data_IF_178816512183
#
_entry.id   IF_178816512183
#
_cell.length_a   1.000
_cell.length_b   1.000
_cell.length_c   1.000
_cell.angle_alpha   90.00
_cell.angle_beta   90.00
_cell.angle_gamma   90.00
#
_symmetry.space_group_name_H-M   'P 1'
#
loop_
_entity.id
_entity.type
_entity.pdbx_description
1 polymer ?
#
# COMPACT_ATOMS: atom_id res chain seq x y z
N UNK A 1 14.63 10.64 -14.31
CA UNK A 1 14.85 9.84 -12.84
C UNK A 1 14.91 11.40 -11.69
N UNK A 2 15.14 12.21 -11.62
CA UNK A 2 15.47 13.06 -10.54
C UNK A 2 13.78 13.61 -9.90
N UNK A 3 12.81 14.07 -10.98
CA UNK A 3 11.77 14.79 -11.00
C UNK A 3 10.50 13.89 -9.72
N UNK A 4 10.76 12.55 -10.27
CA UNK A 4 9.75 11.65 -9.59
C UNK A 4 9.75 11.18 -8.18
N UNK A 5 11.33 11.04 -7.82
CA UNK A 5 11.80 10.66 -7.06
C UNK A 5 12.19 11.72 -5.64
N UNK A 6 12.09 12.96 -6.14
CA UNK A 6 11.46 14.55 -5.78
C UNK A 6 10.48 14.92 -5.31
N UNK A 7 9.43 14.22 -6.28
CA UNK A 7 8.09 14.43 -5.33
C UNK A 7 7.24 13.55 -4.82
N UNK A 8 8.45 12.31 -4.02
CA UNK A 8 8.32 11.53 -3.43
C UNK A 8 7.79 10.04 -3.77
N UNK A 9 7.75 10.03 -5.64
CA UNK A 9 7.46 8.62 -6.15
C UNK A 9 8.00 7.84 -6.02
N UNK A 10 8.33 6.72 -4.95
CA UNK A 10 9.80 6.07 -4.92
C UNK A 10 9.33 4.64 -5.48
N UNK A 11 8.00 4.40 -5.32
CA UNK A 11 7.49 2.67 -6.10
C UNK A 11 6.51 2.92 -6.84
N UNK A 12 6.16 2.02 -7.58
CA UNK A 12 5.34 1.99 -8.79
C UNK A 12 3.70 2.02 -7.97
N UNK A 13 3.78 1.22 -7.01
CA UNK A 13 2.78 0.67 -6.15
C UNK A 13 1.92 2.70 -6.18
N UNK A 14 2.97 4.05 -6.32
CA UNK A 14 2.60 5.21 -5.77
C UNK A 14 1.61 5.96 -7.06
N UNK A 15 1.97 4.74 -8.27
CA UNK A 15 0.83 5.33 -9.38
C UNK A 15 -0.34 4.63 -9.51
N UNK A 16 -0.79 3.54 -8.99
CA UNK A 16 -2.09 2.90 -9.38
C UNK A 16 -3.27 3.73 -8.63
N UNK A 17 -2.95 4.51 -8.01
CA UNK A 17 -3.97 5.84 -7.28
C UNK A 17 -3.94 6.99 -8.18
N UNK A 18 -2.95 7.23 -9.06
CA UNK A 18 -2.51 8.65 -9.60
C UNK A 18 -2.99 9.07 -10.80
N UNK A 19 -3.82 10.02 -10.99
CA UNK A 19 -4.01 10.60 -12.53
C UNK A 19 -3.31 10.97 -13.35
N UNK A 20 -3.26 11.17 -14.59
CA UNK A 20 -2.18 11.98 -15.07
C UNK A 20 -2.05 13.61 -14.78
N UNK A 21 -3.07 14.03 -14.69
CA UNK A 21 -3.50 15.55 -14.27
C UNK A 21 -3.10 15.77 -12.78
N UNK A 22 -2.67 15.05 -12.00
CA UNK A 22 -2.23 14.55 -10.37
C UNK A 22 -0.50 14.79 -10.64
N UNK A 23 -0.26 13.99 -11.27
CA UNK A 23 0.88 13.50 -11.72
C UNK A 23 1.73 14.85 -11.93
N UNK A 24 1.24 15.49 -13.14
CA UNK A 24 1.97 16.99 -13.96
C UNK A 24 2.08 17.97 -12.61
N UNK A 25 1.17 18.30 -11.72
CA UNK A 25 0.83 18.77 -11.14
C UNK A 25 2.25 18.88 -9.75
N UNK A 26 1.90 17.51 -9.22
CA UNK A 26 3.16 16.92 -8.36
C UNK A 26 4.87 16.40 -8.64
N UNK A 27 4.57 16.61 -10.18
CA UNK A 27 6.23 16.42 -10.34
C UNK A 27 6.95 17.28 -11.58
N UNK A 28 5.61 18.33 -11.75
CA UNK A 28 6.18 19.79 -12.73
C UNK A 28 6.89 18.65 -14.27
N UNK A 29 6.10 17.43 -14.64
CA UNK A 29 6.30 17.05 -16.06
C UNK A 29 4.99 17.51 -16.82
N UNK A 30 5.57 17.56 -17.82
CA UNK A 30 4.88 17.89 -19.04
C UNK A 30 3.34 16.90 -19.31
N UNK A 31 2.24 17.38 -19.79
CA UNK A 31 1.29 16.49 -19.98
C UNK A 31 1.87 14.92 -20.62
N UNK A 32 1.78 15.31 -21.70
CA UNK A 32 3.04 14.18 -23.00
C UNK A 32 3.90 13.13 -22.33
N UNK A 33 4.87 13.71 -21.11
CA UNK A 33 5.46 12.73 -20.44
C UNK A 33 4.62 11.78 -19.33
N UNK A 34 3.71 12.44 -19.24
CA UNK A 34 3.11 11.96 -17.63
C UNK A 34 2.48 10.59 -18.04
N UNK A 35 1.81 11.07 -19.59
CA UNK A 35 0.98 9.77 -20.13
C UNK A 35 1.61 8.73 -20.44
N UNK A 36 3.11 9.07 -21.34
CA UNK A 36 4.03 7.64 -21.50
C UNK A 36 4.64 6.97 -19.85
N UNK A 37 4.72 7.82 -19.14
CA UNK A 37 5.28 7.19 -17.62
C UNK A 37 3.72 6.39 -17.09
N UNK A 38 2.77 6.81 -17.27
CA UNK A 38 1.65 5.76 -17.06
C UNK A 38 1.13 4.41 -18.00
N UNK A 39 1.28 4.72 -19.18
CA UNK A 39 1.38 3.85 -20.06
C UNK A 39 2.71 2.80 -20.46
N UNK A 40 3.61 3.24 -19.22
CA UNK A 40 4.83 2.40 -19.19
C UNK A 40 4.25 1.32 -18.07
N UNK A 41 4.12 2.28 -16.71
CA UNK A 41 3.33 1.16 -15.79
C UNK A 41 2.17 0.56 -15.61
N UNK A 42 1.00 1.06 -16.79
CA UNK A 42 0.46 -0.01 -17.35
C UNK A 42 0.93 -0.74 -17.92
N UNK A 43 1.35 -1.04 -18.96
CA UNK A 43 1.93 -2.43 -19.48
C UNK A 43 2.89 -2.97 -18.73
N UNK A 44 3.43 -2.68 -18.16
CA UNK A 44 3.76 -3.50 -16.97
C UNK A 44 2.89 -4.08 -15.67
N UNK A 45 1.98 -3.62 -15.66
CA UNK A 45 0.84 -3.62 -14.51
C UNK A 45 -0.34 -4.93 -15.50
N UNK A 46 0.24 -4.51 -16.95
CA UNK A 46 -1.17 -5.34 -17.65
C UNK A 46 -0.18 -7.10 -17.94
N UNK A 47 0.51 -6.94 -17.92
CA UNK A 47 1.35 -8.58 -17.64
C UNK A 47 0.26 -8.69 -16.66
N UNK A 48 0.13 -8.63 -15.46
CA UNK A 48 -0.83 -8.54 -14.20
C UNK A 48 -2.09 -7.89 -14.70
N UNK A 49 -2.54 -7.93 -15.93
CA UNK A 49 -4.20 -7.50 -15.98
C UNK A 49 -5.06 -8.39 -16.11
N UNK A 50 -4.37 -9.74 -16.44
CA UNK A 50 -4.95 -10.99 -16.25
C UNK A 50 -5.34 -11.39 -14.83
N UNK A 51 -4.56 -10.67 -14.14
CA UNK A 51 -4.56 -10.53 -12.55
C UNK A 51 -5.07 -9.76 -12.00
N UNK A 52 -6.14 -8.81 -12.91
CA UNK A 52 -6.95 -7.70 -12.17
C UNK A 52 -8.46 -8.01 -11.76
N UNK A 53 -8.98 -9.27 -12.82
CA UNK A 53 -10.38 -9.66 -12.19
C UNK A 53 -10.11 -10.87 -11.06
N UNK A 54 -10.21 -10.14 -9.91
CA UNK A 54 -9.69 -11.15 -8.83
C UNK A 54 -11.10 -11.74 -8.37
N UNK A 55 -11.65 -12.98 -8.14
CA UNK A 55 -13.16 -13.37 -7.40
C UNK A 55 -12.43 -13.26 -6.14
N UNK A 56 -13.72 -13.52 -5.07
CA UNK A 56 -13.71 -12.70 -3.75
C UNK A 56 -12.93 -14.24 -3.33
N UNK A 57 -12.58 -15.20 -4.10
CA UNK A 57 -12.07 -16.38 -3.62
C UNK A 57 -10.35 -15.96 -3.90
N UNK A 58 -10.05 -15.46 -4.67
CA UNK A 58 -8.73 -14.87 -4.58
C UNK A 58 -8.37 -13.59 -3.89
N UNK A 59 -9.36 -13.03 -3.75
CA UNK A 59 -9.14 -12.03 -2.21
C UNK A 59 -9.26 -12.52 -1.10
N UNK A 60 -10.11 -13.56 -0.64
CA UNK A 60 -9.62 -14.43 0.75
C UNK A 60 -8.50 -15.11 0.75
N UNK A 61 -7.94 -15.39 -0.24
CA UNK A 61 -6.69 -16.42 -0.08
C UNK A 61 -5.51 -15.41 0.00
N UNK A 62 -5.69 -14.10 -0.52
CA UNK A 62 -4.36 -13.09 -0.51
C UNK A 62 -4.80 -12.93 0.77
N UNK A 63 -5.57 -12.26 1.49
CA UNK A 63 -5.79 -11.98 3.29
C UNK A 63 -5.55 -13.08 4.19
N UNK A 64 -5.78 -14.55 3.10
CA UNK A 64 -5.19 -15.58 4.43
C UNK A 64 -3.75 -15.24 4.44
N UNK A 65 -2.92 -15.12 3.38
CA UNK A 65 -1.17 -15.11 3.19
C UNK A 65 -0.61 -13.92 4.10
N UNK A 66 -1.30 -13.16 4.60
CA UNK A 66 -1.14 -11.52 4.89
C UNK A 66 -0.05 -11.47 6.05
N UNK A 67 1.13 -11.24 5.81
CA UNK A 67 2.37 -11.41 6.93
C UNK A 67 1.59 -10.46 8.48
N UNK A 68 2.38 -10.85 9.44
CA UNK A 68 1.94 -10.24 10.85
C UNK A 68 3.70 -10.18 11.32
N UNK A 69 3.04 -8.83 12.11
CA UNK A 69 4.27 -8.24 13.23
C UNK A 69 3.89 -8.79 14.66
N UNK A 70 4.64 -9.39 14.89
CA UNK A 70 4.18 -10.15 16.78
C UNK A 70 4.27 -9.07 17.49
N UNK A 71 2.88 -9.01 18.44
CA UNK A 71 3.36 -8.15 19.19
C UNK A 71 3.72 -8.11 20.92
N UNK A 72 4.32 -9.96 20.81
CA UNK A 72 5.07 -10.42 22.24
C UNK A 72 4.05 -10.47 23.54
N UNK A 73 2.88 -10.01 23.02
CA UNK A 73 2.15 -11.10 24.26
C UNK A 73 0.96 -11.26 23.27
N UNK A 74 0.70 -13.25 23.58
CA UNK A 74 0.26 -14.12 23.30
C UNK A 74 -1.66 -13.43 23.15
N UNK A 75 -1.64 -13.59 23.88
CA UNK A 75 -3.71 -13.13 24.10
C UNK A 75 -3.54 -11.85 23.32
N UNK A 76 -2.47 -10.96 22.84
CA UNK A 76 -2.90 -9.84 21.51
C UNK A 76 -2.82 -10.07 19.98
N UNK A 77 -1.38 -11.23 19.93
CA UNK A 77 -1.58 -11.73 18.89
C UNK A 77 -2.51 -13.06 18.54
N UNK A 78 -2.75 -13.42 19.33
CA UNK A 78 -4.29 -14.59 19.25
C UNK A 78 -5.48 -13.71 19.03
N UNK A 79 -5.66 -12.64 19.93
CA UNK A 79 -7.06 -11.71 19.62
C UNK A 79 -6.70 -11.09 17.73
N UNK A 80 -5.32 -10.62 17.47
CA UNK A 80 -5.10 -10.05 16.18
C UNK A 80 -5.00 -11.28 14.67
N UNK A 81 -5.31 -12.57 15.28
CA UNK A 81 -5.33 -13.58 14.58
C UNK A 81 -3.48 -13.97 13.69
N UNK A 82 -2.58 -13.36 14.78
CA UNK A 82 -1.10 -13.80 14.67
C UNK A 82 -0.38 -12.64 15.09
N UNK A 83 -1.00 -11.83 14.94
CA UNK A 83 -0.24 -10.60 15.72
C UNK A 83 -0.78 -9.06 14.67
N UNK A 84 0.07 -7.68 14.77
CA UNK A 84 -0.15 -6.86 13.70
C UNK A 84 -0.18 -6.97 12.31
N UNK A 85 -1.44 -7.02 11.64
CA UNK A 85 -0.93 -7.25 10.25
C UNK A 85 0.00 -6.30 9.19
N UNK A 86 0.75 -6.75 8.67
CA UNK A 86 1.31 -5.54 7.21
C UNK A 86 0.33 -4.89 6.13
N UNK A 87 0.11 -3.55 5.84
CA UNK A 87 -0.13 -2.83 4.75
C UNK A 87 -1.47 -2.61 5.05
N UNK A 88 -2.04 -2.90 6.73
CA UNK A 88 -3.12 -2.51 7.23
C UNK A 88 -2.59 -1.39 8.44
N UNK A 89 -3.80 -0.34 8.58
CA UNK A 89 -4.08 0.77 9.55
C UNK A 89 -4.22 0.24 10.52
N UNK A 90 -3.97 0.24 12.00
CA UNK A 90 -4.26 0.06 13.23
C UNK A 90 -4.35 0.18 13.92
N UNK A 91 -5.28 0.67 14.92
CA UNK A 91 -5.59 1.85 15.81
C UNK A 91 -5.43 1.31 17.20
N UNK A 92 -5.00 1.53 18.04
CA UNK A 92 -4.83 1.43 19.45
C UNK A 92 -5.28 2.73 20.28
N UNK A 93 -6.76 2.41 21.10
CA UNK A 93 -7.10 3.20 21.76
C UNK A 93 -7.49 3.34 23.09
N UNK A 94 -7.58 4.12 23.79
CA UNK A 94 -7.79 4.16 25.33
C UNK A 94 -7.52 4.87 26.36
N UNK A 95 -7.80 5.35 27.55
CA UNK A 95 -7.63 6.02 28.36
C UNK A 95 -5.95 6.83 29.01
N UNK A 96 -5.71 7.18 28.96
CA UNK A 96 -3.95 7.58 29.53
C UNK A 96 -3.60 6.69 30.27
N UNK A 97 -2.20 5.94 30.11
CA UNK A 97 -1.48 5.45 31.20
C UNK A 97 -2.07 3.89 30.61
N UNK A 98 -2.76 3.52 29.99
CA UNK A 98 -3.03 2.09 29.51
C UNK A 98 -2.15 1.29 28.55
N UNK A 99 -1.12 2.14 28.39
CA UNK A 99 0.17 1.39 27.75
C UNK A 99 0.25 1.94 26.24
N UNK A 100 -0.66 2.37 25.62
CA UNK A 100 -0.37 2.70 23.92
C UNK A 100 0.82 2.88 23.42
N UNK A 101 1.60 4.05 24.26
CA UNK A 101 3.02 4.00 23.54
C UNK A 101 4.05 2.81 24.01
N UNK A 102 3.75 2.26 24.70
CA UNK A 102 4.42 1.33 24.68
C UNK A 102 4.66 -0.25 23.89
N UNK A 103 3.47 -0.01 22.95
CA UNK A 103 3.20 -0.43 21.42
C UNK A 103 3.64 0.07 20.12
N UNK A 104 4.25 1.24 20.58
CA UNK A 104 5.08 2.04 19.18
C UNK A 104 6.95 2.45 19.77
#
# INVERSE_FOLDING_TARGET
>A
MGKLLRAGLNTAACFTSLNSASLNLGTGLHLDETEQVLKILHEDSKKSELVGIKSALDLLLKEQDQEHIVTFCEAMDMLLGGGIPLGRLVEFCGAPGVGKTQFW
#
